data_IF_154905468741
#
_entry.id   IF_154905468741
#
_cell.length_a   1.000
_cell.length_b   1.000
_cell.length_c   1.000
_cell.angle_alpha   90.00
_cell.angle_beta   90.00
_cell.angle_gamma   90.00
#
_symmetry.space_group_name_H-M   'P 1'
#
loop_
_entity.id
_entity.type
_entity.pdbx_description
1 polymer ?
#
# COMPACT_ATOMS: atom_id res chain seq x y z
N UNK A 1 -17.19 28.32 13.26
CA UNK A 1 -16.38 28.17 12.30
C UNK A 1 -16.70 26.78 11.72
N UNK A 2 -17.46 27.32 10.02
CA UNK A 2 -17.75 26.03 9.71
C UNK A 2 -16.86 25.63 8.43
N UNK A 3 -16.13 24.13 9.28
CA UNK A 3 -14.81 23.60 8.72
C UNK A 3 -15.67 22.52 7.78
N UNK A 4 -14.88 23.32 6.03
CA UNK A 4 -15.87 22.04 4.98
C UNK A 4 -15.08 20.57 5.05
N UNK A 5 -15.85 19.68 5.00
CA UNK A 5 -15.20 18.05 4.66
C UNK A 5 -13.82 18.78 3.93
N UNK A 6 -13.09 18.12 4.04
CA UNK A 6 -11.42 17.87 3.12
C UNK A 6 -11.85 16.63 2.15
N UNK A 7 -11.38 16.23 0.98
CA UNK A 7 -11.19 15.23 0.53
C UNK A 7 -10.23 14.86 -0.16
N UNK A 8 -9.89 13.44 0.25
CA UNK A 8 -8.31 13.14 -0.47
C UNK A 8 -8.39 11.84 -1.50
N UNK A 9 -8.22 12.33 -2.74
CA UNK A 9 -7.83 11.63 -4.00
C UNK A 9 -6.53 10.26 -3.67
N UNK A 10 -7.38 8.65 -3.83
CA UNK A 10 -6.07 8.26 -4.23
C UNK A 10 -6.24 7.69 -4.98
N UNK A 11 -5.21 7.48 -6.32
CA UNK A 11 -5.34 6.95 -7.09
C UNK A 11 -4.13 5.78 -7.80
N UNK A 12 -4.84 4.38 -7.42
CA UNK A 12 -4.39 3.04 -7.30
C UNK A 12 -4.68 2.87 -6.34
N UNK A 13 -5.36 1.47 -6.14
CA UNK A 13 -5.78 0.44 -5.44
C UNK A 13 -4.59 -0.63 -5.44
N UNK A 14 -3.68 -0.85 -4.92
CA UNK A 14 -2.41 -2.00 -4.84
C UNK A 14 -1.67 -1.50 -3.69
N UNK A 15 -0.61 -2.10 -3.43
CA UNK A 15 0.39 -2.31 -2.31
C UNK A 15 0.49 -0.77 -1.11
N UNK A 16 0.09 0.37 -2.17
CA UNK A 16 0.56 1.54 -1.26
C UNK A 16 -0.96 2.25 -1.18
N UNK A 17 -1.77 2.01 -2.21
CA UNK A 17 -2.79 3.22 -1.70
C UNK A 17 -4.15 2.36 -0.95
N UNK A 18 -4.13 0.79 -1.01
CA UNK A 18 -4.81 0.22 -0.26
C UNK A 18 -4.64 0.38 1.44
N UNK A 19 -3.39 0.07 1.61
CA UNK A 19 -3.23 0.58 3.10
C UNK A 19 -3.30 2.22 3.61
N UNK A 20 -2.76 2.84 2.52
CA UNK A 20 -2.52 4.74 2.88
C UNK A 20 -3.71 4.79 2.97
N UNK A 21 -5.24 4.51 2.22
CA UNK A 21 -6.54 4.72 2.69
C UNK A 21 -7.01 3.81 3.70
N UNK A 22 -6.77 3.07 4.10
CA UNK A 22 -7.12 2.58 5.42
C UNK A 22 -6.59 3.31 6.42
N UNK A 23 -5.04 3.75 6.60
CA UNK A 23 -4.92 4.49 7.64
C UNK A 23 -5.14 5.97 7.54
N UNK A 24 -5.36 6.85 6.23
CA UNK A 24 -6.49 8.09 6.67
C UNK A 24 -7.49 8.06 6.89
N UNK A 25 -8.29 6.41 7.18
CA UNK A 25 -9.97 6.50 7.62
C UNK A 25 -9.86 6.23 8.90
N UNK A 26 -8.68 5.65 8.96
CA UNK A 26 -8.52 4.80 10.86
C UNK A 26 -7.93 5.78 11.68
N UNK A 27 -6.91 6.84 11.36
CA UNK A 27 -6.23 7.18 12.17
C UNK A 27 -5.83 9.01 11.97
N UNK A 28 -6.64 9.32 10.61
CA UNK A 28 -6.71 10.26 10.35
C UNK A 28 -8.22 11.35 10.41
N UNK A 29 -8.85 10.51 9.77
CA UNK A 29 -10.45 11.18 10.06
C UNK A 29 -11.15 11.62 10.92
N UNK A 30 -11.12 10.76 12.21
CA UNK A 30 -11.23 11.26 13.47
C UNK A 30 -10.63 12.40 13.87
N UNK A 31 -9.72 12.96 13.00
CA UNK A 31 -8.55 13.87 13.96
C UNK A 31 -9.12 15.31 13.74
N UNK A 32 -9.49 15.13 11.90
CA UNK A 32 -9.38 16.01 11.01
C UNK A 32 -10.74 16.83 11.18
N UNK A 33 -10.78 18.87 11.90
CA UNK A 33 -11.61 19.18 11.77
C UNK A 33 -12.88 19.27 10.68
N UNK A 34 -13.94 19.05 10.58
CA UNK A 34 -14.82 18.99 9.50
C UNK A 34 -15.21 17.74 8.63
N UNK A 35 -14.38 16.63 8.89
CA UNK A 35 -14.96 15.75 8.38
C UNK A 35 -13.60 15.12 7.27
N UNK A 36 -13.30 14.37 7.16
CA UNK A 36 -12.57 13.53 6.01
C UNK A 36 -13.47 12.66 4.82
N UNK A 37 -13.43 13.05 3.49
CA UNK A 37 -13.58 11.65 2.57
C UNK A 37 -12.47 11.79 1.63
N UNK A 38 -12.24 10.08 1.38
CA UNK A 38 -11.49 9.05 1.02
C UNK A 38 -11.83 8.71 0.02
N UNK A 39 -11.07 9.47 -1.48
CA UNK A 39 -12.22 8.38 -2.95
C UNK A 39 -10.71 7.96 -3.34
N UNK A 40 -10.85 6.59 -3.41
CA UNK A 40 -9.77 5.61 -3.86
C UNK A 40 -10.15 4.93 -5.26
N UNK A 41 -9.49 5.47 -6.79
CA UNK A 41 -9.82 5.21 -8.15
C UNK A 41 -9.16 4.08 -8.44
N UNK A 42 -9.38 3.22 -9.05
CA UNK A 42 -8.54 2.16 -9.46
C UNK A 42 -9.67 1.51 -10.48
N UNK A 43 -8.75 1.03 -12.04
CA UNK A 43 -9.17 0.34 -12.93
C UNK A 43 -9.74 -1.55 -12.46
N UNK A 44 -9.60 -1.38 -11.35
CA UNK A 44 -9.70 -3.31 -11.01
C UNK A 44 -10.47 -3.49 -9.56
N UNK A 45 -11.41 -4.57 -9.31
CA UNK A 45 -12.31 -4.59 -7.95
C UNK A 45 -11.12 -5.15 -7.36
N UNK A 46 -10.25 -6.33 -8.05
CA UNK A 46 -9.39 -6.96 -7.24
C UNK A 46 -7.96 -6.69 -7.08
N UNK A 47 -7.45 -6.21 -5.91
CA UNK A 47 -6.05 -6.24 -5.78
C UNK A 47 -5.45 -7.45 -5.67
N UNK A 48 -4.52 -7.50 -7.08
CA UNK A 48 -3.76 -8.51 -7.06
C UNK A 48 -2.48 -8.95 -6.54
N UNK A 49 -2.18 -10.11 -5.70
CA UNK A 49 -1.21 -10.11 -5.29
C UNK A 49 0.36 -10.79 -5.98
N UNK A 50 0.53 -10.02 -6.70
CA UNK A 50 1.80 -10.58 -7.82
C UNK A 50 2.75 -11.32 -7.12
N UNK A 51 2.99 -10.89 -6.08
CA UNK A 51 4.04 -12.00 -5.51
C UNK A 51 3.56 -13.40 -5.31
N UNK A 52 2.64 -13.79 -5.83
CA UNK A 52 1.67 -15.47 -6.26
C UNK A 52 2.01 -15.55 -7.21
N UNK A 53 1.79 -14.70 -8.20
CA UNK A 53 1.82 -15.07 -9.76
C UNK A 53 2.61 -16.40 -9.96
N UNK A 54 3.82 -16.35 -9.73
CA UNK A 54 4.43 -17.18 -10.20
C UNK A 54 4.02 -18.84 -10.23
N UNK A 55 3.16 -19.26 -8.84
CA UNK A 55 2.18 -20.06 -8.45
C UNK A 55 1.04 -20.05 -8.99
N UNK A 56 0.35 -19.11 -9.84
CA UNK A 56 -0.98 -18.81 -10.56
C UNK A 56 -1.32 -18.99 -11.77
N UNK A 57 0.09 -19.45 -12.35
CA UNK A 57 0.27 -20.09 -13.57
C UNK A 57 0.95 -21.18 -13.88
N UNK A 58 0.75 -22.19 -13.06
CA UNK A 58 0.42 -23.72 -13.02
C UNK A 58 -0.59 -23.39 -11.93
N UNK A 59 -1.82 -23.41 -12.14
CA UNK A 59 -3.26 -23.86 -11.50
C UNK A 59 -3.46 -25.57 -11.38
N UNK A 60 -3.70 -26.28 -10.23
CA UNK A 60 -3.92 -27.78 -10.28
C UNK A 60 -2.55 -28.67 -10.32
N UNK A 61 -1.41 -28.29 -9.96
CA UNK A 61 -0.58 -29.08 -9.56
C UNK A 61 -0.03 -28.90 -8.25
N UNK A 62 0.53 -29.43 -7.31
CA UNK A 62 1.27 -29.42 -6.24
C UNK A 62 1.91 -28.45 -5.83
N UNK A 63 0.97 -27.12 -4.87
CA UNK A 63 2.10 -25.98 -4.71
C UNK A 63 1.44 -25.07 -5.49
N UNK A 64 0.52 -25.23 -6.20
CA UNK A 64 -0.22 -24.05 -7.12
C UNK A 64 -1.27 -23.39 -6.56
N UNK A 65 -1.39 -21.90 -6.87
CA UNK A 65 -2.30 -20.94 -6.09
C UNK A 65 -3.30 -20.90 -7.16
N UNK A 66 -4.57 -21.10 -6.80
CA UNK A 66 -5.87 -20.89 -6.82
C UNK A 66 -6.25 -19.12 -7.19
N UNK A 67 -7.03 -18.83 -7.91
CA UNK A 67 -7.33 -17.10 -8.03
C UNK A 67 -7.48 -16.56 -6.82
N UNK A 68 -8.28 -17.22 -5.70
CA UNK A 68 -8.29 -16.90 -4.39
C UNK A 68 -7.17 -16.40 -3.48
N UNK A 69 -5.98 -16.83 -3.93
CA UNK A 69 -5.13 -16.18 -3.61
C UNK A 69 -4.20 -15.92 -4.14
N UNK A 70 -4.68 -15.03 -5.63
CA UNK A 70 -3.90 -14.38 -6.16
C UNK A 70 -4.98 -12.48 -6.18
N UNK A 71 -6.19 -12.73 -6.59
CA UNK A 71 -6.97 -11.87 -6.47
C UNK A 71 -7.80 -11.67 -4.96
N UNK A 72 -7.42 -10.74 -4.70
CA UNK A 72 -8.72 -10.23 -3.29
C UNK A 72 -9.53 -9.25 -3.50
N UNK A 73 -10.97 -9.13 -2.98
CA UNK A 73 -11.86 -8.53 -3.57
C UNK A 73 -11.31 -7.01 -2.62
N UNK A 74 -11.76 -5.81 -3.18
CA UNK A 74 -11.10 -4.66 -2.48
C UNK A 74 -12.09 -4.08 -1.66
N UNK A 75 -13.72 -4.31 -2.11
CA UNK A 75 -14.92 -3.95 -1.96
C UNK A 75 -15.30 -4.30 -0.10
N UNK A 76 -15.47 -5.82 0.79
CA UNK A 76 -14.75 -6.23 1.33
C UNK A 76 -14.37 -5.32 2.86
N UNK A 77 -13.17 -4.56 2.28
CA UNK A 77 -11.71 -4.31 3.03
C UNK A 77 -12.65 -2.77 3.82
N UNK A 78 -13.39 -2.36 3.00
CA UNK A 78 -13.89 -1.15 2.86
C UNK A 78 -15.13 -0.69 3.36
N UNK A 79 -16.15 -2.05 3.91
CA UNK A 79 -17.57 -2.44 4.00
C UNK A 79 -17.89 -1.45 5.47
N UNK A 80 -17.09 -1.18 6.74
CA UNK A 80 -17.19 -0.55 7.51
C UNK A 80 -17.41 0.89 7.28
N UNK A 81 -16.70 1.52 6.45
CA UNK A 81 -16.85 2.79 6.17
C UNK A 81 -18.43 3.50 5.18
N UNK A 82 -19.05 4.34 5.91
CA UNK A 82 -20.31 4.63 5.01
C UNK A 82 -19.98 5.68 3.60
N UNK A 83 -20.60 6.18 2.84
CA UNK A 83 -20.54 6.76 1.71
C UNK A 83 -19.68 8.06 1.67
N UNK A 84 -20.56 8.97 3.03
CA UNK A 84 -19.67 9.97 3.29
C UNK A 84 -18.14 9.87 3.85
N UNK A 85 -17.65 8.82 4.51
CA UNK A 85 -16.39 8.44 4.52
C UNK A 85 -15.59 7.75 3.81
N UNK A 86 -15.79 6.84 2.71
CA UNK A 86 -15.17 6.19 1.54
C UNK A 86 -15.95 5.94 0.13
N UNK A 87 -15.46 6.42 -0.77
CA UNK A 87 -15.76 5.95 -2.19
C UNK A 87 -14.97 5.28 -2.80
N UNK A 88 -15.31 4.18 -3.87
CA UNK A 88 -14.46 3.15 -4.14
C UNK A 88 -14.74 4.03 -6.01
N UNK A 89 -14.21 4.42 -6.72
CA UNK A 89 -14.62 4.37 -8.26
C UNK A 89 -13.66 3.58 -8.53
N UNK A 90 -14.54 2.30 -9.50
CA UNK A 90 -13.69 1.56 -10.56
C UNK A 90 -13.83 2.91 -11.49
N UNK A 91 -12.66 3.14 -12.07
CA UNK A 91 -11.93 3.77 -13.03
C UNK A 91 -10.53 3.87 -13.34
N UNK A 92 -10.09 4.00 -14.81
CA UNK A 92 -8.74 4.71 -15.09
C UNK A 92 -8.39 6.00 -15.24
N UNK A 93 -7.81 6.43 -14.26
CA UNK A 93 -7.38 8.33 -14.28
C UNK A 93 -6.34 8.29 -15.40
N UNK A 94 -6.87 8.98 -16.77
CA UNK A 94 -6.11 9.46 -17.77
C UNK A 94 -5.26 10.40 -17.65
N UNK A 95 -5.94 11.43 -17.02
CA UNK A 95 -5.54 13.26 -16.99
C UNK A 95 -5.23 13.29 -15.27
N UNK A 96 -4.31 13.88 -15.40
CA UNK A 96 -3.96 14.80 -13.79
C UNK A 96 -3.82 16.12 -14.11
N UNK A 97 -4.74 16.97 -14.06
CA UNK A 97 -4.87 18.77 -13.99
C UNK A 97 -3.78 19.15 -12.60
N UNK A 98 -2.88 19.45 -12.76
CA UNK A 98 -2.08 20.09 -11.59
C UNK A 98 -1.90 21.67 -11.70
N UNK A 99 -2.08 21.88 -10.85
CA UNK A 99 -2.41 23.70 -10.03
C UNK A 99 -0.67 23.62 -9.68
N UNK A 100 0.37 24.44 -9.76
CA UNK A 100 1.75 24.22 -9.46
C UNK A 100 2.29 23.92 -8.40
N UNK A 101 1.31 23.39 -7.22
CA UNK A 101 1.84 23.13 -5.71
C UNK A 101 1.85 22.19 -5.47
N UNK A 102 1.78 20.94 -6.29
CA UNK A 102 2.74 19.61 -6.33
C UNK A 102 4.17 19.66 -6.24
N UNK A 103 5.00 19.95 -4.89
CA UNK A 103 6.23 19.34 -4.46
C UNK A 103 6.04 17.70 -4.87
N UNK A 104 6.89 17.27 -5.78
CA UNK A 104 7.41 16.12 -6.13
C UNK A 104 8.28 15.60 -5.12
N UNK A 105 7.57 14.95 -4.42
CA UNK A 105 8.71 14.29 -3.26
C UNK A 105 9.77 13.33 -4.35
N UNK A 106 11.12 13.09 -4.15
CA UNK A 106 11.90 12.14 -5.04
C UNK A 106 11.44 10.55 -4.60
N UNK A 107 11.97 9.61 -4.92
CA UNK A 107 11.98 8.48 -4.99
C UNK A 107 13.41 8.53 -4.46
N UNK A 108 13.40 8.43 -2.87
CA UNK A 108 14.48 8.21 -2.14
C UNK A 108 15.15 6.80 -1.95
N UNK A 109 14.31 5.35 -2.48
CA UNK A 109 14.70 4.38 -2.38
C UNK A 109 14.82 3.71 -3.79
N UNK A 110 15.18 2.82 -3.71
CA UNK A 110 14.76 1.50 -4.88
C UNK A 110 13.57 0.85 -4.64
N UNK A 111 11.90 0.91 -5.53
CA UNK A 111 11.01 0.07 -5.78
C UNK A 111 11.03 -1.13 -5.83
N UNK A 112 11.12 -1.45 -3.87
CA UNK A 112 10.83 -2.73 -3.18
C UNK A 112 9.99 -2.74 -2.56
N UNK A 113 9.09 -4.36 -2.45
CA UNK A 113 7.98 -4.19 -1.68
C UNK A 113 8.54 -3.86 -0.32
N UNK A 114 9.33 -4.50 0.16
CA UNK A 114 10.10 -3.68 1.35
C UNK A 114 9.66 -2.59 2.58
N UNK A 115 10.09 -1.60 1.04
CA UNK A 115 9.79 0.29 1.24
C UNK A 115 8.67 0.42 1.27
N UNK A 116 7.55 -0.22 0.97
CA UNK A 116 6.06 -0.14 1.02
C UNK A 116 4.90 0.61 2.26
N UNK A 117 5.79 -0.18 3.53
CA UNK A 117 5.40 0.09 4.53
C UNK A 117 5.63 1.31 5.56
N UNK A 118 6.81 1.29 5.18
CA UNK A 118 7.64 2.82 6.07
C UNK A 118 7.01 3.97 5.02
N UNK A 119 6.98 3.50 3.57
CA UNK A 119 6.88 4.63 2.88
C UNK A 119 5.31 5.41 2.98
N UNK A 120 4.55 4.22 3.01
CA UNK A 120 3.12 4.85 3.35
C UNK A 120 2.57 5.38 4.54
N UNK A 121 3.48 4.80 5.68
CA UNK A 121 3.55 5.50 7.17
C UNK A 121 3.76 6.54 6.73
N UNK A 122 4.55 6.78 6.25
CA UNK A 122 5.48 8.58 6.57
C UNK A 122 4.62 9.37 5.54
N UNK A 123 4.09 9.17 4.57
CA UNK A 123 2.92 9.89 3.69
C UNK A 123 2.15 9.77 4.38
N UNK A 124 1.18 8.79 5.40
CA UNK A 124 0.31 8.81 6.17
C UNK A 124 -0.02 10.13 7.14
N UNK A 125 1.53 10.06 7.84
CA UNK A 125 1.68 11.56 8.73
C UNK A 125 1.70 12.60 8.35
N UNK A 126 2.38 12.61 6.87
CA UNK A 126 2.51 13.70 6.29
C UNK A 126 1.58 14.73 5.93
N UNK A 127 0.91 13.88 5.46
CA UNK A 127 -0.99 14.15 4.85
C UNK A 127 -1.79 14.61 6.05
N UNK A 128 -1.34 13.77 7.13
CA UNK A 128 -2.29 13.92 8.56
C UNK A 128 -1.99 15.24 8.95
N UNK A 129 -0.80 15.62 9.26
CA UNK A 129 -0.21 16.97 9.84
C UNK A 129 -0.71 18.52 8.94
N UNK A 130 -0.91 18.08 7.33
CA UNK A 130 -1.32 19.13 6.68
C UNK A 130 -2.81 19.06 6.67
N UNK A 131 -3.34 18.07 6.51
CA UNK A 131 -4.42 18.32 6.97
C UNK A 131 -5.52 19.37 8.26
N UNK A 132 -4.58 18.70 9.36
CA UNK A 132 -4.77 19.58 10.56
C UNK A 132 -4.26 20.74 10.44
N UNK A 133 -3.00 21.02 10.15
CA UNK A 133 -2.69 22.60 9.92
C UNK A 133 -3.29 23.55 9.17
N UNK A 134 -4.31 23.06 8.15
CA UNK A 134 -5.12 24.09 7.38
C UNK A 134 -5.05 24.90 6.21
N UNK A 135 -4.56 24.72 4.89
CA UNK A 135 -4.17 25.01 4.17
C UNK A 135 -2.69 26.45 4.01
N UNK A 136 -2.45 26.81 4.80
CA UNK A 136 -1.73 27.37 4.80
C UNK A 136 -0.02 26.71 5.06
N UNK A 137 0.61 26.49 4.37
CA UNK A 137 2.12 26.06 3.94
C UNK A 137 2.87 25.85 4.64
N UNK A 138 2.75 25.56 6.04
CA UNK A 138 3.75 25.41 6.95
C UNK A 138 3.26 23.95 7.94
N UNK A 139 3.25 22.80 7.25
CA UNK A 139 3.47 21.77 7.67
C UNK A 139 4.37 21.53 8.48
N UNK A 140 4.73 21.37 9.84
CA UNK A 140 5.60 21.38 10.67
C UNK A 140 6.58 20.31 10.35
N UNK A 141 7.75 20.36 10.26
CA UNK A 141 8.66 19.51 9.85
C UNK A 141 8.51 17.65 9.99
N UNK A 142 7.73 17.33 8.96
CA UNK A 142 7.17 15.88 9.47
C UNK A 142 9.01 15.14 8.96
N UNK A 143 9.42 14.63 10.81
CA UNK A 143 10.82 14.04 10.73
C UNK A 143 11.04 13.57 9.28
N UNK A 144 12.67 13.88 8.59
CA UNK A 144 13.18 13.56 7.51
C UNK A 144 12.93 12.00 7.10
N UNK A 145 12.35 11.83 6.20
CA UNK A 145 12.48 10.18 6.05
C UNK A 145 13.74 9.72 5.75
N UNK A 146 14.32 8.89 6.61
CA UNK A 146 15.51 8.21 6.69
C UNK A 146 15.44 7.02 5.56
N UNK A 147 16.13 6.76 4.79
CA UNK A 147 16.17 5.85 3.94
C UNK A 147 16.64 4.74 4.99
N UNK A 148 15.93 3.26 5.01
CA UNK A 148 17.08 2.28 4.99
C UNK A 148 17.54 1.66 3.88
N UNK A 149 19.07 1.71 4.21
CA UNK A 149 20.21 1.44 3.21
C UNK A 149 20.43 -0.16 3.14
N UNK A 150 19.57 -0.56 3.67
CA UNK A 150 19.95 -2.31 4.03
C UNK A 150 19.58 -3.36 2.64
N UNK A 151 20.34 -3.70 2.01
CA UNK A 151 19.93 -4.29 0.77
C UNK A 151 19.33 -5.97 1.45
N UNK A 152 18.29 -5.60 1.25
CA UNK A 152 17.17 -6.93 1.71
C UNK A 152 16.45 -7.51 0.18
N UNK A 153 16.85 -8.82 -0.57
CA UNK A 153 16.54 -9.10 -1.33
C UNK A 153 16.49 -10.79 -1.49
N UNK A 154 15.73 -11.14 -1.76
CA UNK A 154 14.98 -12.62 -1.24
C UNK A 154 14.13 -13.00 -2.76
N UNK A 155 14.46 -14.48 -3.43
CA UNK A 155 13.70 -14.42 -4.40
C UNK A 155 13.83 -16.43 -4.14
N UNK A 156 12.97 -16.59 -4.82
CA UNK A 156 12.69 -18.08 -4.37
C UNK A 156 13.05 -18.66 -5.88
N UNK A 157 13.16 -19.80 -5.67
CA UNK A 157 13.85 -20.45 -6.84
C UNK A 157 13.45 -21.83 -6.98
N UNK A 158 12.15 -22.23 -7.53
CA UNK A 158 11.41 -23.06 -7.66
C UNK A 158 10.39 -23.40 -6.51
N UNK A 159 9.97 -24.61 -5.49
CA UNK A 159 8.57 -25.01 -5.06
C UNK A 159 9.49 -25.26 -3.45
N UNK A 160 10.77 -25.49 -3.47
CA UNK A 160 11.32 -26.00 -1.88
C UNK A 160 12.86 -24.87 -2.17
N UNK A 161 13.50 -23.92 -2.70
CA UNK A 161 14.60 -23.41 -2.39
C UNK A 161 14.40 -21.39 -2.40
N UNK A 162 14.99 -21.08 -1.67
CA UNK A 162 14.75 -19.77 -2.32
C UNK A 162 16.61 -19.05 -2.25
N UNK A 163 16.97 -18.17 -2.86
CA UNK A 163 17.69 -17.45 -2.80
C UNK A 163 17.75 -15.98 -1.86
N UNK A 164 18.49 -15.54 -0.67
CA UNK A 164 18.09 -14.06 -0.64
C UNK A 164 19.62 -13.16 0.29
N UNK A 165 19.72 -12.04 0.45
CA UNK A 165 20.45 -11.63 1.54
C UNK A 165 20.03 -10.50 1.89
N UNK A 166 20.51 -10.05 3.47
CA UNK A 166 20.20 -9.86 4.36
C UNK A 166 21.14 -8.82 4.83
N UNK A 167 21.33 -7.16 4.60
CA UNK A 167 22.70 -6.59 4.38
C UNK A 167 24.17 -7.40 3.60
N UNK A 168 24.82 -8.05 4.58
CA UNK A 168 25.96 -8.43 4.20
C UNK A 168 26.02 -9.77 4.06
N UNK A 169 24.80 -10.39 4.70
CA UNK A 169 24.14 -11.63 5.00
C UNK A 169 23.70 -12.59 3.97
N UNK A 170 24.30 -13.91 3.36
CA UNK A 170 23.37 -14.61 2.74
C UNK A 170 22.87 -15.41 3.50
N UNK A 171 21.34 -15.33 3.34
CA UNK A 171 20.13 -16.29 3.62
C UNK A 171 20.44 -17.40 3.30
N UNK A 172 20.30 -18.22 4.26
CA UNK A 172 20.67 -19.92 3.69
C UNK A 172 19.11 -20.34 3.14
N UNK A 173 19.60 -20.97 1.98
CA UNK A 173 18.07 -21.56 1.39
C UNK A 173 16.64 -21.70 1.97
N UNK A 174 17.10 -22.56 3.12
CA UNK A 174 15.98 -23.19 4.21
C UNK A 174 15.19 -21.65 4.26
N UNK A 175 15.62 -20.87 5.32
CA UNK A 175 15.39 -20.07 5.98
C UNK A 175 14.42 -18.83 5.11
N UNK A 176 15.02 -18.98 3.48
CA UNK A 176 14.31 -17.80 2.78
C UNK A 176 13.26 -18.63 2.10
N UNK A 177 13.45 -19.85 1.90
CA UNK A 177 12.08 -20.43 1.90
C UNK A 177 11.18 -20.17 2.84
N UNK A 178 11.20 -20.62 3.84
CA UNK A 178 10.24 -20.52 5.23
C UNK A 178 9.49 -19.18 5.68
N UNK A 179 10.30 -18.14 4.98
CA UNK A 179 9.52 -16.72 4.81
C UNK A 179 9.30 -16.33 3.99
N UNK A 180 9.23 -16.13 2.62
CA UNK A 180 9.02 -15.48 1.38
C UNK A 180 8.56 -17.00 0.52
N UNK A 181 8.79 -18.04 0.25
CA UNK A 181 8.90 -19.25 -0.62
C UNK A 181 7.69 -20.13 -0.49
N UNK A 182 7.80 -20.05 0.72
CA UNK A 182 6.62 -21.06 1.53
C UNK A 182 4.84 -20.86 0.38
N UNK A 183 5.10 -19.55 1.49
CA UNK A 183 3.58 -18.81 1.02
C UNK A 183 3.64 -17.89 0.17
N UNK A 184 4.44 -16.65 -0.24
CA UNK A 184 4.60 -16.01 -0.77
C UNK A 184 4.34 -14.58 -0.71
N UNK A 185 3.63 -14.68 0.91
CA UNK A 185 3.74 -13.94 1.53
C UNK A 185 1.86 -13.25 1.50
N UNK A 186 0.88 -14.72 0.97
CA UNK A 186 -0.26 -14.46 0.93
C UNK A 186 -1.17 -14.39 2.02
N UNK A 187 -0.35 -14.63 3.34
CA UNK A 187 -0.54 -14.17 4.58
C UNK A 187 -1.11 -13.16 4.81
N UNK A 188 0.06 -11.89 4.20
CA UNK A 188 -0.12 -10.78 4.60
C UNK A 188 -1.19 -9.73 3.67
N UNK A 189 -2.13 -10.79 2.53
CA UNK A 189 -2.52 -10.40 1.60
C UNK A 189 -3.85 -9.63 2.04
N UNK A 190 -4.83 -10.53 3.25
CA UNK A 190 -6.00 -10.14 3.66
C UNK A 190 -5.49 -9.00 4.66
N UNK A 191 -4.69 -8.65 5.14
CA UNK A 191 -4.09 -7.34 5.77
C UNK A 191 -4.00 -6.20 4.71
N UNK A 192 -3.54 -6.41 3.70
CA UNK A 192 -3.58 -5.19 2.54
C UNK A 192 -4.43 -4.70 2.40
N UNK A 193 -5.73 -5.50 2.16
CA UNK A 193 -6.95 -5.27 1.95
C UNK A 193 -7.90 -4.40 2.73
N UNK A 194 -7.60 -5.61 4.33
CA UNK A 194 -8.90 -5.20 4.98
C UNK A 194 -7.86 -4.63 6.59
N UNK A 195 -6.45 -4.18 6.35
CA UNK A 195 -5.87 -3.89 7.53
C UNK A 195 -6.94 -2.68 8.39
#
# INVERSE_FOLDING_TARGET
MSTSPKTVVILGASFAGLPLAQNLLKNTAPKVPGGLKVILVAPNTHLYWCLASVRGVVPGQDGGFADDKLFYPIAPGFSKYSAEQFEFVLGSATALLVTPVLRKRANLQPPNALHIDPQVAYVAKDMQARLLAGGDGKATTTPEFKPNEMVMFMASIGKSRGVGQAGSFKLPSFATWLVKSRTLMTQRAPGTVGA
#
